data_IF_703046425509
#
_entry.id   IF_703046425509
#
_cell.length_a   1.000
_cell.length_b   1.000
_cell.length_c   1.000
_cell.angle_alpha   90.00
_cell.angle_beta   90.00
_cell.angle_gamma   90.00
#
_symmetry.space_group_name_H-M   'P 1'
#
loop_
_entity.id
_entity.type
_entity.pdbx_description
1 polymer ?
#
# COMPACT_ATOMS: atom_id res chain seq x y z
N UNK A 1 -25.99 0.91 -5.24
CA UNK A 1 -26.77 0.07 -4.54
C UNK A 1 -25.49 -0.19 -3.53
N UNK A 2 -26.27 -0.28 -1.93
CA UNK A 2 -25.33 -0.72 -1.15
C UNK A 2 -25.03 -2.28 -1.01
N UNK A 3 -24.01 -3.17 -1.70
CA UNK A 3 -23.93 -4.19 -1.69
C UNK A 3 -23.59 -4.66 -0.09
N UNK A 4 -24.22 -5.54 0.62
CA UNK A 4 -24.16 -6.19 2.23
C UNK A 4 -22.55 -6.29 2.18
N UNK A 5 -22.21 -5.90 3.45
CA UNK A 5 -20.58 -6.54 3.36
C UNK A 5 -20.63 -8.15 3.86
N UNK A 6 -19.85 -8.67 2.95
CA UNK A 6 -19.89 -10.14 3.03
C UNK A 6 -19.42 -10.81 4.66
N UNK A 7 -20.31 -11.73 5.08
CA UNK A 7 -20.07 -11.92 6.59
C UNK A 7 -18.76 -13.20 6.89
N UNK A 8 -18.33 -13.78 5.82
CA UNK A 8 -17.28 -14.60 5.21
C UNK A 8 -16.22 -14.18 4.51
N UNK A 9 -15.37 -13.68 4.79
CA UNK A 9 -13.89 -13.54 3.75
C UNK A 9 -13.05 -15.04 3.76
N UNK A 10 -12.71 -15.15 2.87
CA UNK A 10 -11.72 -16.17 2.30
C UNK A 10 -10.02 -16.00 2.08
N UNK A 11 -9.54 -16.72 2.72
CA UNK A 11 -8.05 -16.60 2.20
C UNK A 11 -7.66 -18.40 2.26
N UNK A 12 -6.87 -18.29 0.46
CA UNK A 12 -6.38 -20.00 -0.11
C UNK A 12 -4.97 -19.63 0.38
N UNK A 13 -4.47 -20.79 0.77
CA UNK A 13 -3.45 -20.84 1.45
C UNK A 13 -2.70 -22.40 0.81
N UNK A 14 -1.60 -22.04 0.04
CA UNK A 14 -0.30 -23.44 -0.14
C UNK A 14 0.14 -23.85 0.69
N UNK A 15 0.01 -25.16 1.54
CA UNK A 15 0.92 -25.95 2.84
C UNK A 15 2.56 -26.14 2.15
N UNK A 16 3.40 -25.08 1.39
CA UNK A 16 4.46 -25.21 1.17
C UNK A 16 5.37 -24.26 1.38
N UNK A 17 6.44 -24.02 1.37
CA UNK A 17 7.06 -23.35 1.69
C UNK A 17 7.41 -22.77 3.10
N UNK A 18 7.55 -21.25 3.34
CA UNK A 18 7.09 -20.64 4.55
C UNK A 18 5.76 -20.25 4.94
N UNK A 19 4.66 -20.96 3.73
CA UNK A 19 3.38 -20.86 4.00
C UNK A 19 2.82 -21.80 5.25
N UNK A 20 3.82 -22.95 5.17
CA UNK A 20 3.22 -23.88 6.53
C UNK A 20 3.03 -23.27 7.75
N UNK A 21 4.05 -23.12 7.87
CA UNK A 21 4.74 -22.10 9.29
C UNK A 21 3.80 -20.79 9.54
N UNK A 22 3.46 -20.00 8.46
CA UNK A 22 2.69 -19.09 8.93
C UNK A 22 1.52 -19.58 9.07
N UNK A 23 0.42 -20.52 8.63
CA UNK A 23 -0.66 -21.12 8.73
C UNK A 23 -0.83 -22.22 9.72
N UNK A 24 0.47 -22.71 10.74
CA UNK A 24 0.37 -23.46 11.57
C UNK A 24 0.02 -21.76 12.90
N UNK A 25 0.71 -21.00 12.50
CA UNK A 25 0.60 -19.75 13.43
C UNK A 25 -0.37 -19.15 13.47
N UNK A 26 -1.32 -19.06 12.30
CA UNK A 26 -2.55 -18.41 12.71
C UNK A 26 -3.44 -19.67 12.94
N UNK A 27 -3.54 -20.56 13.19
CA UNK A 27 -4.31 -22.27 13.47
C UNK A 27 -4.25 -21.96 14.89
N UNK A 28 -2.60 -21.89 15.99
CA UNK A 28 -2.73 -22.14 17.00
C UNK A 28 -2.08 -20.92 18.06
N UNK A 29 -2.09 -19.97 16.97
CA UNK A 29 -1.79 -18.35 17.44
C UNK A 29 -2.60 -17.53 17.40
N UNK A 30 -3.33 -17.70 16.46
CA UNK A 30 -4.56 -16.47 16.12
C UNK A 30 -3.52 -15.59 14.96
N UNK A 31 -2.37 -15.95 15.01
CA UNK A 31 -1.48 -14.95 13.74
C UNK A 31 -1.54 -14.77 12.55
N UNK A 32 -2.24 -13.56 12.27
CA UNK A 32 -1.66 -13.02 10.95
C UNK A 32 -0.63 -12.35 10.24
N UNK A 33 -0.64 -12.86 9.03
CA UNK A 33 0.55 -12.56 8.06
C UNK A 33 -0.06 -11.81 7.13
N UNK A 34 0.75 -9.97 7.00
CA UNK A 34 0.73 -9.46 6.00
C UNK A 34 1.65 -9.19 4.99
N UNK A 35 2.00 -9.75 4.12
CA UNK A 35 2.66 -9.72 2.69
C UNK A 35 2.73 -8.01 2.42
N UNK A 36 4.43 -7.87 2.55
CA UNK A 36 4.59 -6.57 2.06
C UNK A 36 4.14 -6.48 0.02
N UNK A 37 4.10 -5.55 -0.21
CA UNK A 37 3.75 -5.51 -2.04
C UNK A 37 4.78 -6.24 -2.44
N UNK A 38 6.04 -5.99 -2.07
CA UNK A 38 7.16 -6.50 -3.21
C UNK A 38 7.32 -8.43 -3.16
N UNK A 39 6.42 -8.89 -2.62
CA UNK A 39 5.83 -10.59 -2.61
C UNK A 39 5.09 -10.76 -3.34
N UNK A 40 4.31 -9.76 -3.85
CA UNK A 40 2.96 -10.04 -4.89
C UNK A 40 3.42 -10.42 -5.55
N UNK A 41 2.70 -11.44 -6.75
CA UNK A 41 2.57 -11.82 -8.13
C UNK A 41 2.84 -11.02 -9.27
N UNK A 42 2.00 -10.07 -9.09
CA UNK A 42 1.58 -8.96 -10.31
C UNK A 42 2.52 -7.89 -9.89
N UNK A 43 3.53 -7.43 -10.89
CA UNK A 43 4.32 -6.70 -11.03
C UNK A 43 3.84 -5.35 -10.67
N UNK A 44 2.73 -4.90 -11.69
CA UNK A 44 1.83 -3.45 -10.96
C UNK A 44 1.20 -3.45 -9.85
N UNK A 45 0.93 -4.62 -8.82
CA UNK A 45 0.27 -4.53 -7.76
C UNK A 45 0.79 -3.67 -6.77
N UNK A 46 0.33 -2.77 -6.33
CA UNK A 46 0.62 -1.55 -5.41
C UNK A 46 2.15 -0.71 -5.92
N UNK A 47 2.52 -0.68 -7.40
CA UNK A 47 3.36 0.37 -7.80
C UNK A 47 3.07 1.43 -8.19
N UNK A 48 3.58 2.16 -7.24
CA UNK A 48 3.39 3.89 -7.47
C UNK A 48 4.11 4.18 -8.74
N UNK A 49 3.22 5.13 -9.67
CA UNK A 49 3.32 5.84 -11.21
C UNK A 49 2.98 7.19 -11.26
N UNK A 50 4.09 7.88 -10.91
CA UNK A 50 3.71 9.49 -11.35
C UNK A 50 3.73 9.64 -12.28
N UNK A 51 2.61 10.25 -12.93
CA UNK A 51 2.49 10.60 -14.23
C UNK A 51 2.96 12.03 -14.83
N UNK A 52 3.19 13.05 -13.64
CA UNK A 52 3.48 14.61 -13.99
C UNK A 52 4.07 14.85 -12.56
N UNK A 53 4.95 15.54 -12.31
CA UNK A 53 5.13 16.60 -11.30
C UNK A 53 4.20 17.95 -10.74
N UNK A 54 3.19 18.02 -12.16
CA UNK A 54 2.95 19.69 -12.00
C UNK A 54 3.43 20.73 -12.79
N UNK A 55 2.43 21.51 -12.74
CA UNK A 55 3.96 22.97 -13.39
C UNK A 55 5.02 23.45 -12.78
N UNK A 56 5.65 23.84 -13.79
CA UNK A 56 6.61 24.65 -13.34
C UNK A 56 6.37 25.34 -12.34
N UNK A 57 5.30 25.82 -12.04
CA UNK A 57 4.74 26.91 -10.99
C UNK A 57 4.68 26.67 -9.93
N UNK A 58 3.72 25.23 -9.67
CA UNK A 58 3.12 24.51 -8.62
C UNK A 58 4.50 24.23 -8.11
N UNK A 59 5.72 23.18 -9.09
CA UNK A 59 6.89 22.99 -7.73
C UNK A 59 7.43 24.31 -6.96
N UNK A 60 7.90 25.38 -8.25
CA UNK A 60 8.43 26.72 -7.96
C UNK A 60 7.14 26.99 -6.23
N UNK A 61 5.80 27.03 -6.08
CA UNK A 61 5.32 27.55 -4.71
C UNK A 61 5.32 26.24 -3.74
N UNK A 62 5.39 24.79 -4.33
CA UNK A 62 5.79 23.73 -3.04
C UNK A 62 7.08 24.01 -2.91
N UNK A 63 8.38 24.37 -3.53
CA UNK A 63 9.68 24.51 -2.74
C UNK A 63 9.97 25.78 -1.82
N UNK A 64 9.00 27.25 -2.50
CA UNK A 64 8.89 28.13 -1.47
C UNK A 64 8.46 27.50 0.25
N UNK A 65 7.09 26.60 0.06
CA UNK A 65 6.58 26.38 1.27
C UNK A 65 7.73 25.61 1.74
N UNK A 66 8.49 24.83 1.15
CA UNK A 66 9.16 24.01 1.99
C UNK A 66 10.44 24.88 3.07
N UNK A 67 11.07 25.50 1.77
CA UNK A 67 12.11 26.35 2.27
C UNK A 67 11.17 27.79 3.55
N UNK A 68 10.38 27.86 3.43
CA UNK A 68 9.57 28.72 4.55
C UNK A 68 9.47 27.74 5.56
N UNK A 69 9.14 26.53 5.57
CA UNK A 69 8.88 25.01 6.61
C UNK A 69 10.28 24.90 7.12
N UNK A 70 11.17 24.60 6.27
CA UNK A 70 12.70 24.20 7.05
C UNK A 70 13.98 25.15 7.10
N UNK A 71 13.73 26.65 6.46
CA UNK A 71 14.97 27.52 6.73
C UNK A 71 13.77 28.80 6.62
N UNK A 72 13.57 28.91 7.78
CA UNK A 72 12.77 29.91 8.08
C UNK A 72 13.36 31.55 7.90
N UNK A 73 14.83 31.79 8.22
CA UNK A 73 15.57 32.37 8.27
C UNK A 73 15.62 33.50 6.96
N UNK A 74 15.22 32.68 5.49
CA UNK A 74 15.24 33.18 4.24
C UNK A 74 14.31 34.25 4.35
N UNK A 75 14.80 35.38 3.78
CA UNK A 75 13.53 36.45 3.30
C UNK A 75 12.57 35.71 2.01
N UNK A 76 11.21 36.69 2.14
CA UNK A 76 10.40 36.29 0.32
C UNK A 76 11.40 36.06 -0.57
N UNK A 77 12.01 36.80 -0.79
CA UNK A 77 12.67 37.99 -2.21
C UNK A 77 13.79 35.98 -2.14
N UNK A 78 15.05 35.61 -1.11
CA UNK A 78 15.31 34.47 -1.03
C UNK A 78 15.10 33.61 -1.36
N UNK A 79 14.02 32.99 -0.57
CA UNK A 79 13.03 31.82 -1.06
C UNK A 79 12.33 31.41 -2.47
N UNK A 80 11.88 32.90 -3.01
CA UNK A 80 11.39 33.09 -4.56
C UNK A 80 12.59 32.62 -5.43
N UNK A 81 13.89 33.34 -5.54
CA UNK A 81 14.90 33.30 -6.28
C UNK A 81 15.42 31.99 -6.12
N UNK A 82 15.91 31.59 -4.88
CA UNK A 82 15.94 29.82 -4.76
C UNK A 82 15.42 29.13 -5.58
N UNK A 83 14.06 28.87 -5.36
CA UNK A 83 12.90 28.57 -5.57
C UNK A 83 12.86 27.95 -7.15
N UNK A 84 13.25 29.66 -7.97
CA UNK A 84 13.63 29.82 -9.58
C UNK A 84 14.43 29.31 -10.26
N UNK A 85 15.64 29.15 -9.28
CA UNK A 85 17.30 28.29 -9.96
C UNK A 85 17.48 26.88 -9.74
N UNK A 86 16.57 26.51 -8.66
CA UNK A 86 17.26 25.12 -7.92
C UNK A 86 16.03 24.20 -9.18
N UNK A 87 14.72 24.62 -9.28
CA UNK A 87 13.43 24.15 -10.15
C UNK A 87 14.63 23.87 -11.59
N UNK A 88 15.08 25.18 -12.41
CA UNK A 88 15.60 25.30 -13.26
C UNK A 88 16.45 24.27 -13.46
N UNK A 89 17.53 23.38 -12.88
CA UNK A 89 18.30 22.56 -12.40
C UNK A 89 18.17 21.07 -12.29
N UNK A 90 17.12 21.32 -11.90
CA UNK A 90 16.21 19.60 -11.81
C UNK A 90 16.29 19.15 -12.83
N UNK A 91 16.87 17.89 -13.31
CA UNK A 91 16.07 17.03 -14.51
C UNK A 91 14.60 16.37 -13.93
N UNK A 92 13.67 16.70 -14.37
CA UNK A 92 12.19 15.81 -14.25
C UNK A 92 12.13 14.84 -13.71
N UNK A 93 12.39 14.00 -15.06
CA UNK A 93 12.80 12.45 -14.53
C UNK A 93 13.65 12.12 -13.66
N UNK A 94 14.46 12.16 -13.29
CA UNK A 94 15.28 12.32 -11.96
C UNK A 94 14.62 12.43 -10.24
N UNK A 95 14.32 13.91 -10.93
CA UNK A 95 13.20 13.55 -9.38
C UNK A 95 11.88 12.92 -9.28
N UNK A 96 11.36 13.09 -10.69
CA UNK A 96 10.13 12.07 -10.27
C UNK A 96 10.75 10.15 -10.24
N UNK A 97 11.41 10.04 -10.59
CA UNK A 97 12.38 8.04 -10.21
C UNK A 97 12.65 8.06 -8.57
N UNK A 98 13.50 9.33 -8.13
CA UNK A 98 14.01 9.44 -6.77
C UNK A 98 12.43 9.53 -5.60
N UNK A 99 11.30 10.62 -6.39
CA UNK A 99 10.22 10.62 -5.22
C UNK A 99 9.59 9.52 -5.48
N UNK A 100 9.63 8.85 -6.47
CA UNK A 100 8.64 7.54 -6.97
C UNK A 100 9.13 6.47 -6.02
N UNK A 101 10.23 6.60 -6.42
CA UNK A 101 11.30 5.44 -5.53
C UNK A 101 10.87 5.18 -3.84
N UNK A 102 11.25 6.97 -3.56
CA UNK A 102 10.96 7.61 -2.22
C UNK A 102 9.91 6.75 -1.47
N UNK A 103 8.66 7.47 -2.73
CA UNK A 103 7.48 6.43 -1.49
C UNK A 103 7.23 5.50 -1.72
N UNK A 104 7.63 4.65 -2.96
CA UNK A 104 7.38 3.11 -3.24
C UNK A 104 8.45 2.22 -1.60
N UNK A 105 9.18 2.93 -1.57
CA UNK A 105 9.53 1.74 -0.12
C UNK A 105 8.86 1.78 1.18
N UNK A 106 8.48 3.16 1.32
CA UNK A 106 7.02 3.32 1.82
C UNK A 106 6.04 2.97 2.16
N UNK A 107 5.29 2.40 1.03
CA UNK A 107 4.03 1.69 0.65
C UNK A 107 5.05 0.19 0.37
N UNK A 108 6.27 -0.58 0.23
CA UNK A 108 6.65 -1.77 0.43
C UNK A 108 6.53 -2.18 2.07
N UNK A 109 6.76 -1.07 2.83
CA UNK A 109 6.61 -1.05 4.69
C UNK A 109 5.36 -1.35 5.00
N UNK A 110 4.60 -1.45 4.05
CA UNK A 110 2.69 -1.61 4.41
C UNK A 110 2.70 -3.17 3.95
N UNK A 111 2.05 -3.82 5.31
CA UNK A 111 1.62 -4.92 5.33
C UNK A 111 0.08 -5.50 4.45
N UNK A 112 0.00 -6.17 3.57
CA UNK A 112 -1.50 -6.16 3.29
C UNK A 112 -1.60 -7.69 3.06
N UNK A 113 -3.32 -7.65 3.23
CA UNK A 113 -3.99 -8.87 3.89
C UNK A 113 -4.98 -9.35 2.57
N UNK A 114 -4.67 -9.86 1.66
CA UNK A 114 -5.67 -10.12 0.63
C UNK A 114 -7.41 -11.35 1.39
N UNK A 115 -8.33 -11.06 1.24
CA UNK A 115 -9.34 -11.87 0.87
C UNK A 115 -10.10 -11.73 0.20
N UNK A 116 -10.75 -12.72 -0.19
CA UNK A 116 -11.78 -13.34 -1.14
C UNK A 116 -13.08 -13.32 -0.67
N UNK A 117 -13.87 -12.90 -1.26
CA UNK A 117 -15.50 -12.89 -0.78
C UNK A 117 -16.34 -14.80 -1.05
N UNK A 118 -15.01 -15.35 -2.05
CA UNK A 118 -15.79 -16.74 -2.72
C UNK A 118 -14.81 -17.46 -2.35
N UNK A 119 -15.18 -18.95 -1.75
CA UNK A 119 -14.70 -19.98 -1.40
C UNK A 119 -13.97 -20.94 -2.88
N UNK A 120 -15.12 -20.53 -3.39
CA UNK A 120 -14.76 -22.07 -4.60
C UNK A 120 -14.57 -21.21 -5.95
N UNK A 121 -14.09 -20.17 -6.16
CA UNK A 121 -12.85 -19.42 -7.63
C UNK A 121 -11.83 -20.31 -7.68
N UNK A 122 -12.30 -21.13 -8.78
CA UNK A 122 -11.21 -22.06 -9.28
C UNK A 122 -9.90 -21.27 -9.99
N UNK A 123 -9.70 -20.32 -10.41
CA UNK A 123 -8.67 -19.58 -10.33
C UNK A 123 -7.83 -19.12 -9.24
N UNK A 124 -8.29 -19.24 -8.57
CA UNK A 124 -7.25 -18.87 -6.70
C UNK A 124 -7.65 -20.14 -6.69
N UNK A 125 -8.01 -20.67 -6.40
CA UNK A 125 -7.85 -22.24 -6.07
C UNK A 125 -6.32 -22.72 -6.79
N UNK A 126 -6.14 -22.29 -7.94
CA UNK A 126 -5.41 -23.28 -8.93
C UNK A 126 -3.94 -21.94 -9.26
N UNK A 127 -4.00 -20.79 -8.51
CA UNK A 127 -2.73 -19.88 -7.99
C UNK A 127 -2.32 -20.12 -6.67
N UNK A 128 -3.65 -19.71 -5.77
CA UNK A 128 -3.05 -19.27 -4.38
C UNK A 128 -3.12 -20.86 -3.64
N UNK A 129 -3.89 -21.94 -4.18
CA UNK A 129 -4.01 -22.98 -3.30
C UNK A 129 -3.28 -24.56 -4.00
N UNK A 130 -1.88 -24.31 -4.27
CA UNK A 130 -1.17 -25.02 -4.70
C UNK A 130 -1.70 -26.05 -5.91
N UNK A 131 -2.67 -25.45 -6.75
CA UNK A 131 -3.32 -26.22 -8.06
C UNK A 131 -4.32 -27.02 -7.34
N UNK A 132 -4.95 -26.63 -6.48
CA UNK A 132 -6.36 -27.32 -5.99
C UNK A 132 -5.98 -28.25 -4.66
N UNK A 133 -4.37 -28.36 -4.52
CA UNK A 133 -3.91 -29.06 -3.57
C UNK A 133 -4.04 -28.33 -1.99
N UNK A 134 -4.39 -27.21 -1.93
CA UNK A 134 -3.99 -26.40 -0.56
C UNK A 134 -5.05 -26.15 0.30
N UNK A 135 -5.47 -25.20 1.52
CA UNK A 135 -6.76 -24.98 1.95
C UNK A 135 -7.39 -23.50 1.29
N UNK A 136 -8.73 -23.38 2.02
CA UNK A 136 -9.09 -22.35 1.95
C UNK A 136 -9.63 -21.97 2.92
N UNK A 137 -9.58 -21.06 3.71
CA UNK A 137 -9.15 -20.61 5.18
C UNK A 137 -10.58 -19.21 5.04
N UNK A 138 -12.07 -19.78 6.05
CA UNK A 138 -12.73 -19.11 6.42
C UNK A 138 -12.88 -17.93 7.24
N UNK A 139 -12.74 -16.48 6.84
CA UNK A 139 -12.65 -15.62 8.24
C UNK A 139 -14.26 -15.05 8.42
N UNK A 140 -14.84 -15.03 9.56
CA UNK A 140 -15.76 -14.31 10.02
C UNK A 140 -15.96 -12.89 10.49
N UNK A 141 -16.35 -11.93 9.38
CA UNK A 141 -16.14 -10.81 9.46
C UNK A 141 -17.08 -9.74 10.52
N UNK A 142 -16.25 -9.26 11.90
CA UNK A 142 -17.56 -8.47 12.93
C UNK A 142 -18.30 -7.68 12.27
N UNK A 143 -19.44 -7.36 12.49
CA UNK A 143 -20.33 -6.13 12.19
C UNK A 143 -19.75 -5.13 12.36
N UNK A 144 -18.92 -4.85 13.45
CA UNK A 144 -18.62 -3.47 14.41
C UNK A 144 -16.93 -3.44 13.74
N UNK A 145 -16.00 -4.62 12.74
CA UNK A 145 -14.69 -4.46 12.36
C UNK A 145 -14.25 -3.25 11.19
N UNK A 146 -14.06 -2.34 12.51
CA UNK A 146 -13.67 -0.58 11.35
C UNK A 146 -12.41 -1.09 10.28
N UNK A 147 -11.42 -2.26 10.82
CA UNK A 147 -10.36 -3.02 9.64
C UNK A 147 -10.93 -3.14 8.61
N UNK A 148 -12.12 -3.77 8.59
CA UNK A 148 -13.13 -4.30 6.67
C UNK A 148 -13.54 -3.68 6.86
N UNK A 149 -14.81 -2.44 7.07
CA UNK A 149 -14.93 -1.56 6.33
C UNK A 149 -14.95 -1.07 5.24
N UNK A 150 -15.39 -0.94 4.20
CA UNK A 150 -15.06 -0.19 2.92
C UNK A 150 -14.74 1.03 3.35
N UNK A 151 -13.16 1.67 3.13
CA UNK A 151 -12.50 3.09 2.99
C UNK A 151 -13.78 3.95 2.59
N UNK A 152 -14.80 4.82 3.22
CA UNK A 152 -15.48 5.43 3.01
C UNK A 152 -14.93 7.12 2.56
N UNK A 153 -13.61 6.80 3.13
CA UNK A 153 -12.44 8.22 3.01
C UNK A 153 -11.39 7.61 3.32
N UNK A 154 -10.22 7.81 2.75
CA UNK A 154 -8.94 7.55 2.89
C UNK A 154 -8.34 7.61 4.24
N UNK A 155 -8.30 6.83 4.83
CA UNK A 155 -7.62 6.82 6.39
C UNK A 155 -6.86 5.59 6.25
N UNK A 156 -5.42 5.36 5.88
CA UNK A 156 -4.59 4.49 6.43
C UNK A 156 -4.67 4.26 8.21
N UNK A 157 -5.27 3.27 8.92
CA UNK A 157 -5.77 3.00 9.65
C UNK A 157 -4.18 1.62 10.08
N UNK A 158 -3.07 2.05 10.54
CA UNK A 158 -2.57 0.76 10.92
C UNK A 158 -3.09 0.94 12.41
N UNK A 159 -3.70 -0.93 12.71
CA UNK A 159 -4.15 -1.24 13.38
C UNK A 159 -2.91 -2.11 14.31
N UNK A 160 -2.34 -1.94 15.38
CA UNK A 160 -1.71 -2.73 16.26
C UNK A 160 -3.07 -3.77 17.20
N UNK A 161 -2.92 -4.61 16.92
CA UNK A 161 -3.34 -5.61 18.32
C UNK A 161 -2.60 -6.20 19.11
N UNK A 162 -3.05 -5.78 20.54
CA UNK A 162 -3.12 -6.47 21.56
C UNK A 162 -3.48 -7.09 22.01
#
# INVERSE_FOLDING_TARGET
MDRPTPEILYRYRKLLDNNRERTERLLKASVLYFASPEQFNDPFDCKLHYTSLGSPADLRRKQQKLYKKFIPELSRAERRHRAARDIKQVDPAEFLNTMTGGLQREVNRVGVLCLSEFRDDVVLWSHYAAGHAGLCLGFRVAADAAFLRKPSQFAMRTAILL
#
